data_IF_891330530529
#
_entry.id   IF_891330530529
#
_cell.length_a   1.000
_cell.length_b   1.000
_cell.length_c   1.000
_cell.angle_alpha   90.00
_cell.angle_beta   90.00
_cell.angle_gamma   90.00
#
_symmetry.space_group_name_H-M   'P 1'
#
loop_
_entity.id
_entity.type
_entity.pdbx_description
1 polymer ?
#
# COMPACT_ATOMS: atom_id res chain seq x y z
N UNK A 1 -13.38 3.79 -47.41
CA UNK A 1 -13.45 4.53 -46.18
C UNK A 1 -13.98 4.10 -45.50
N UNK A 2 -15.12 3.12 -45.37
CA UNK A 2 -15.92 2.93 -43.93
C UNK A 2 -14.79 1.82 -43.15
N UNK A 3 -14.03 0.85 -44.09
CA UNK A 3 -13.60 -0.27 -44.02
C UNK A 3 -12.16 0.11 -42.66
N UNK A 4 -11.55 2.12 -42.99
CA UNK A 4 -10.56 2.20 -42.67
C UNK A 4 -10.90 2.87 -41.43
N UNK A 5 -12.63 3.74 -41.31
CA UNK A 5 -13.28 3.97 -39.85
C UNK A 5 -13.34 2.69 -38.92
N UNK A 6 -13.41 1.54 -39.29
CA UNK A 6 -13.96 0.68 -38.54
C UNK A 6 -12.36 0.22 -37.87
N UNK A 7 -11.61 -0.05 -39.13
CA UNK A 7 -10.18 -0.41 -37.76
C UNK A 7 -9.61 0.92 -36.99
N UNK A 8 -9.80 1.77 -37.36
CA UNK A 8 -9.39 3.18 -36.60
C UNK A 8 -10.38 3.23 -34.96
N UNK A 9 -11.54 2.73 -35.54
CA UNK A 9 -12.85 2.65 -34.30
C UNK A 9 -11.99 1.54 -33.15
N UNK A 10 -11.40 0.25 -33.82
CA UNK A 10 -11.21 -0.95 -33.17
C UNK A 10 -9.76 -0.57 -32.40
N UNK A 11 -8.95 0.68 -32.77
CA UNK A 11 -8.04 0.93 -32.52
C UNK A 11 -7.84 1.51 -31.12
N UNK A 12 -9.05 2.28 -30.82
CA UNK A 12 -9.37 3.51 -30.45
C UNK A 12 -10.05 2.85 -29.24
N UNK A 13 -10.90 1.46 -29.14
CA UNK A 13 -11.05 0.43 -27.73
C UNK A 13 -10.07 -0.20 -27.27
N UNK A 14 -8.87 -0.38 -27.84
CA UNK A 14 -7.68 -1.11 -27.09
C UNK A 14 -7.01 0.43 -26.18
N UNK A 15 -7.03 1.52 -26.61
CA UNK A 15 -6.34 2.70 -26.11
C UNK A 15 -7.11 2.85 -24.72
N UNK A 16 -8.45 2.53 -25.02
CA UNK A 16 -9.58 3.40 -23.72
C UNK A 16 -9.10 2.24 -22.49
N UNK A 17 -8.38 1.36 -22.37
CA UNK A 17 -7.86 0.41 -21.05
C UNK A 17 -6.43 0.86 -20.54
N UNK A 18 -6.11 2.37 -20.85
CA UNK A 18 -4.67 2.98 -20.15
C UNK A 18 -5.32 3.18 -18.57
N UNK A 19 -5.79 2.48 -18.13
CA UNK A 19 -5.86 2.61 -16.50
C UNK A 19 -5.15 1.79 -15.71
N UNK A 20 -3.98 2.40 -15.26
CA UNK A 20 -2.27 2.17 -14.88
C UNK A 20 -2.93 0.84 -14.31
N UNK A 21 -1.99 -0.14 -14.45
CA UNK A 21 -1.34 -1.29 -14.23
C UNK A 21 -0.31 -0.40 -13.04
N UNK A 22 -1.17 -0.14 -11.82
CA UNK A 22 -0.19 0.52 -10.71
C UNK A 22 0.89 -0.78 -10.12
N UNK A 23 1.83 -0.93 -10.83
CA UNK A 23 3.03 -1.76 -10.86
C UNK A 23 3.00 -1.87 -8.97
N UNK A 24 2.47 -2.77 -8.39
CA UNK A 24 2.75 -2.79 -6.75
C UNK A 24 3.76 -3.74 -6.32
N UNK A 25 4.75 -2.49 -6.20
CA UNK A 25 6.14 -2.34 -5.87
C UNK A 25 6.25 -3.50 -4.63
N UNK A 26 7.63 -3.81 -4.01
CA UNK A 26 7.60 -4.56 -2.54
C UNK A 26 7.80 -3.16 -1.64
N UNK A 27 7.43 -1.97 -1.64
CA UNK A 27 6.70 -1.35 -0.90
C UNK A 27 5.88 -0.32 -0.76
N UNK A 28 5.13 -0.18 0.24
CA UNK A 28 3.93 0.68 0.80
C UNK A 28 4.42 2.24 1.40
N UNK A 29 3.35 3.39 0.68
CA UNK A 29 3.93 4.27 1.60
C UNK A 29 2.29 4.96 2.29
N UNK A 30 2.56 4.57 3.86
CA UNK A 30 1.44 5.00 4.58
C UNK A 30 1.65 6.20 5.23
N UNK A 31 0.52 6.69 5.20
CA UNK A 31 0.44 8.31 6.18
C UNK A 31 -0.13 8.13 7.29
N UNK A 32 0.04 8.59 8.46
CA UNK A 32 -0.62 8.37 9.49
C UNK A 32 -0.87 9.93 10.33
N UNK A 33 -2.32 9.98 10.43
CA UNK A 33 -2.72 11.72 11.22
C UNK A 33 -3.58 11.14 12.76
N UNK A 34 -3.19 11.88 13.02
CA UNK A 34 -4.04 12.17 14.93
C UNK A 34 -4.95 13.31 14.62
N UNK A 35 -6.01 13.35 15.27
CA UNK A 35 -7.30 14.67 15.01
C UNK A 35 -6.51 15.06 16.31
N UNK A 36 -5.43 14.68 17.23
CA UNK A 36 -5.51 15.05 18.88
C UNK A 36 -3.60 16.40 17.97
N UNK A 37 -3.65 16.78 19.20
CA UNK A 37 -3.09 17.86 19.28
C UNK A 37 -1.32 17.28 19.95
N UNK A 38 -0.63 17.77 19.37
CA UNK A 38 0.89 17.09 20.06
C UNK A 38 1.50 15.94 19.70
N UNK A 39 0.93 15.33 18.82
CA UNK A 39 1.03 13.40 18.88
C UNK A 39 1.80 13.34 18.51
N UNK A 40 3.32 12.61 19.17
CA UNK A 40 4.50 11.80 18.53
C UNK A 40 3.88 10.41 18.04
N UNK A 41 4.24 10.48 16.67
CA UNK A 41 4.23 9.15 16.01
C UNK A 41 5.57 8.18 15.80
N UNK A 42 5.07 7.32 15.90
CA UNK A 42 6.33 6.33 15.72
C UNK A 42 5.80 4.92 15.04
N UNK A 43 6.74 4.28 14.44
CA UNK A 43 6.90 3.04 13.82
C UNK A 43 7.73 2.23 14.21
N UNK A 44 7.62 0.92 14.61
CA UNK A 44 8.35 0.08 15.22
C UNK A 44 9.15 1.10 15.76
N UNK A 45 9.03 1.49 17.50
CA UNK A 45 8.95 2.28 18.06
C UNK A 45 10.57 3.42 17.58
N UNK A 46 10.30 3.64 16.41
CA UNK A 46 11.11 4.86 15.56
C UNK A 46 10.22 5.98 15.55
N UNK A 47 10.48 6.97 15.81
CA UNK A 47 10.07 8.70 15.27
C UNK A 47 9.89 8.85 14.54
N UNK A 48 8.59 8.71 13.71
CA UNK A 48 8.60 9.57 12.63
C UNK A 48 7.65 10.85 12.14
N UNK A 49 7.11 11.83 13.31
CA UNK A 49 6.72 12.89 13.05
C UNK A 49 5.82 12.86 14.08
N UNK A 50 4.90 14.21 14.09
CA UNK A 50 4.01 15.13 14.92
C UNK A 50 2.59 15.24 14.26
N UNK A 51 1.64 15.08 14.92
CA UNK A 51 0.13 14.67 14.59
C UNK A 51 0.12 14.68 13.01
N UNK A 52 1.03 14.34 12.01
CA UNK A 52 0.66 13.90 10.30
C UNK A 52 1.93 13.34 10.31
N UNK A 53 2.35 12.26 9.44
CA UNK A 53 3.78 11.90 9.07
C UNK A 53 3.11 10.73 8.20
N UNK A 54 4.55 10.95 6.82
CA UNK A 54 4.46 9.75 5.81
C UNK A 54 5.47 8.97 5.95
N UNK A 55 5.73 7.93 5.21
CA UNK A 55 6.41 7.07 5.47
C UNK A 55 6.55 5.90 4.88
N UNK A 56 7.23 5.08 4.43
CA UNK A 56 7.25 4.16 3.18
C UNK A 56 7.82 2.95 4.37
N UNK A 57 7.08 1.91 3.56
CA UNK A 57 7.05 0.31 5.07
C UNK A 57 7.23 -0.30 3.74
N UNK A 58 8.63 -1.46 3.79
CA UNK A 58 8.34 -2.81 2.84
C UNK A 58 7.31 -3.64 3.47
N UNK A 59 6.96 -4.16 2.10
CA UNK A 59 6.37 -5.38 2.30
C UNK A 59 6.32 -6.64 3.18
N UNK A 60 7.76 -6.61 3.20
CA UNK A 60 8.32 -8.31 3.92
C UNK A 60 7.95 -7.83 5.76
N UNK A 61 7.79 -7.03 5.90
CA UNK A 61 8.28 -6.73 7.55
C UNK A 61 7.25 -6.11 7.89
N UNK A 62 6.21 -6.87 8.99
CA UNK A 62 6.10 -6.50 10.25
C UNK A 62 5.94 -4.96 10.78
N UNK A 63 5.00 -4.05 10.95
CA UNK A 63 4.93 -2.69 11.21
C UNK A 63 3.82 -2.71 12.68
N UNK A 64 4.04 -1.70 13.85
CA UNK A 64 3.52 -1.26 14.20
C UNK A 64 3.20 -0.04 14.48
N UNK A 65 2.30 0.66 14.07
CA UNK A 65 1.96 2.18 14.52
C UNK A 65 1.93 2.43 15.64
N UNK A 66 2.73 3.08 16.64
CA UNK A 66 2.21 3.72 17.95
C UNK A 66 2.51 5.31 18.01
N UNK A 67 0.69 5.86 18.50
CA UNK A 67 0.69 7.27 18.79
C UNK A 67 0.96 7.45 20.35
N UNK A 68 1.54 8.34 20.85
CA UNK A 68 1.73 8.81 21.64
C UNK A 68 1.58 10.07 22.40
N UNK A 69 1.04 10.40 23.36
CA UNK A 69 0.89 11.87 23.97
C UNK A 69 1.00 12.17 25.16
N UNK A 70 2.23 13.31 25.94
CA UNK A 70 2.00 13.06 27.10
C UNK A 70 0.43 13.14 28.00
N UNK A 71 0.27 12.97 28.85
CA UNK A 71 -1.02 12.94 29.99
C UNK A 71 -1.87 12.08 28.97
N UNK A 72 -1.77 11.03 27.94
CA UNK A 72 -2.84 10.38 27.19
C UNK A 72 -1.86 8.90 27.27
N UNK A 73 -2.76 7.46 27.01
CA UNK A 73 -2.04 6.01 27.05
C UNK A 73 -2.14 6.23 25.48
N UNK A 74 -0.81 5.45 25.64
CA UNK A 74 -0.67 5.42 24.06
C UNK A 74 -1.49 4.10 23.34
N UNK A 75 -1.35 4.59 22.23
CA UNK A 75 -2.42 3.12 21.31
C UNK A 75 -1.60 2.97 19.99
N UNK A 76 -1.50 1.71 20.17
CA UNK A 76 -1.04 0.80 19.01
C UNK A 76 -1.54 -0.02 18.21
N UNK A 77 -1.34 0.23 16.79
CA UNK A 77 -2.19 -0.35 16.03
C UNK A 77 -1.13 -1.23 14.43
N UNK A 78 -1.59 -2.52 14.70
CA UNK A 78 -0.85 -3.51 13.59
C UNK A 78 -1.04 -2.60 12.47
N UNK A 79 0.01 -3.00 10.89
CA UNK A 79 -0.39 -2.25 9.93
C UNK A 79 -0.81 -4.37 9.34
N UNK A 80 -1.87 -4.58 8.82
CA UNK A 80 -2.62 -5.20 8.16
C UNK A 80 -2.18 -5.50 6.73
N UNK A 81 -2.12 -6.92 6.46
CA UNK A 81 -2.28 -7.13 4.94
C UNK A 81 -2.73 -8.42 4.32
N UNK A 82 -3.09 -7.73 3.05
CA UNK A 82 -4.12 -8.94 2.38
C UNK A 82 -3.20 -9.44 1.00
N UNK A 83 -3.78 -10.52 0.37
CA UNK A 83 -3.20 -11.06 -0.60
C UNK A 83 -3.55 -10.23 -2.03
N UNK A 84 -2.82 -9.62 -3.04
CA UNK A 84 -3.52 -8.85 -4.10
C UNK A 84 -3.13 -9.90 -5.38
N UNK A 85 -4.43 -9.91 -5.44
CA UNK A 85 -4.73 -10.92 -6.87
C UNK A 85 -4.52 -10.37 -8.70
N UNK A 86 -3.82 -9.19 -8.04
CA UNK A 86 -3.47 -8.64 -9.57
C UNK A 86 -2.11 -9.17 -9.66
N UNK A 87 -1.46 -9.14 -9.07
CA UNK A 87 -0.27 -10.09 -8.85
C UNK A 87 0.13 -11.49 -9.50
N UNK A 88 -1.28 -11.99 -9.44
CA UNK A 88 -1.58 -13.28 -10.39
C UNK A 88 -1.55 -12.87 -12.02
N UNK A 89 -2.01 -12.00 -12.51
CA UNK A 89 -2.09 -11.13 -13.83
C UNK A 89 -0.34 -11.46 -14.42
N UNK A 90 0.63 -11.22 -13.71
CA UNK A 90 1.87 -11.67 -14.09
C UNK A 90 2.59 -12.88 -14.66
N UNK A 91 1.94 -13.99 -13.60
CA UNK A 91 1.84 -14.91 -14.13
C UNK A 91 0.99 -15.74 -15.25
N UNK A 92 -0.19 -15.20 -15.74
CA UNK A 92 -0.40 -15.53 -16.62
C UNK A 92 -0.06 -14.73 -18.25
N UNK A 93 0.47 -13.65 -18.20
CA UNK A 93 1.09 -12.97 -18.80
C UNK A 93 2.31 -13.36 -19.29
N UNK A 94 3.29 -13.69 -18.40
CA UNK A 94 5.06 -13.96 -18.84
C UNK A 94 5.00 -15.60 -18.82
N UNK A 95 3.74 -16.39 -18.33
CA UNK A 95 4.24 -17.83 -18.26
C UNK A 95 5.22 -18.17 -17.15
N UNK A 96 5.45 -17.26 -16.33
CA UNK A 96 6.52 -17.11 -15.33
C UNK A 96 6.05 -17.59 -14.20
N UNK A 97 5.97 -18.66 -13.96
CA UNK A 97 6.04 -19.37 -12.92
C UNK A 97 6.95 -19.09 -11.85
N UNK A 98 8.07 -18.64 -11.88
CA UNK A 98 9.53 -18.79 -11.26
C UNK A 98 9.58 -17.18 -10.81
N UNK A 99 9.85 -16.56 -12.21
CA UNK A 99 9.78 -14.96 -11.50
C UNK A 99 8.62 -14.81 -10.70
N UNK A 100 7.35 -14.64 -10.83
CA UNK A 100 6.39 -14.27 -9.46
C UNK A 100 6.42 -15.15 -8.23
N UNK A 101 6.84 -16.47 -8.17
CA UNK A 101 6.68 -16.91 -7.03
C UNK A 101 7.91 -17.04 -5.63
N UNK A 102 9.09 -17.46 -6.80
CA UNK A 102 10.30 -16.97 -6.05
C UNK A 102 10.70 -15.61 -5.57
N UNK A 103 10.66 -14.70 -6.70
CA UNK A 103 11.47 -13.11 -6.66
C UNK A 103 10.02 -12.45 -6.03
N UNK A 104 9.27 -12.35 -6.72
CA UNK A 104 7.66 -11.89 -5.93
C UNK A 104 7.50 -11.94 -4.89
N UNK A 105 7.19 -13.26 -4.74
CA UNK A 105 6.02 -13.91 -3.75
C UNK A 105 7.09 -14.57 -2.73
N UNK A 106 8.30 -15.22 -2.89
CA UNK A 106 9.19 -15.61 -1.57
C UNK A 106 10.17 -14.70 -1.58
N UNK A 107 10.96 -13.94 -2.18
CA UNK A 107 11.62 -12.96 -1.86
C UNK A 107 11.31 -11.70 -1.37
N UNK A 108 10.43 -10.91 -2.36
CA UNK A 108 10.15 -9.65 -1.49
C UNK A 108 8.54 -9.65 -1.12
N UNK A 109 7.97 -10.80 -1.20
CA UNK A 109 6.39 -10.01 -0.64
C UNK A 109 5.72 -9.23 -1.42
N UNK A 110 5.84 -8.51 -2.92
CA UNK A 110 5.14 -7.94 -3.65
C UNK A 110 3.59 -8.48 -3.71
N UNK A 111 3.21 -10.17 -3.57
CA UNK A 111 1.90 -9.98 -3.67
C UNK A 111 1.13 -10.17 -2.48
N UNK A 112 1.54 -9.20 -1.44
CA UNK A 112 0.75 -8.78 -0.32
C UNK A 112 0.73 -6.69 -0.50
N UNK A 113 -0.79 -6.74 -0.03
CA UNK A 113 -0.22 -5.01 -0.18
C UNK A 113 -1.06 -4.68 1.24
N UNK A 114 -0.84 -3.59 1.43
CA UNK A 114 -1.28 -3.09 2.79
C UNK A 114 -2.88 -3.01 2.62
N UNK A 115 -3.36 -3.60 3.72
CA UNK A 115 -5.58 -3.00 3.79
C UNK A 115 -5.80 -1.83 3.55
N UNK A 116 -4.99 -0.80 4.54
CA UNK A 116 -5.20 0.11 4.54
C UNK A 116 -3.73 1.18 4.79
N UNK A 117 -3.93 2.49 3.92
CA UNK A 117 -2.33 2.78 3.44
C UNK A 117 -2.42 4.50 4.56
N UNK A 118 -3.70 4.62 4.58
CA UNK A 118 -4.31 5.97 5.58
C UNK A 118 -4.92 5.52 6.64
N UNK A 119 -4.03 5.99 7.67
CA UNK A 119 -4.31 5.78 9.42
C UNK A 119 -5.08 6.82 9.98
N UNK A 120 -6.03 6.94 10.69
CA UNK A 120 -6.18 7.68 11.51
C UNK A 120 -6.75 7.62 12.87
N UNK A 121 -5.61 7.66 13.37
CA UNK A 121 -5.36 7.00 14.92
C UNK A 121 -5.08 8.39 16.21
N UNK A 122 -5.74 8.44 17.19
CA UNK A 122 -6.14 9.43 18.60
C UNK A 122 -5.56 8.16 19.74
N UNK A 123 -4.67 8.85 20.43
CA UNK A 123 -3.98 8.56 22.01
C UNK A 123 -5.17 8.13 22.46
N UNK A 124 -5.46 7.59 23.61
CA UNK A 124 -6.34 7.09 24.44
C UNK A 124 -5.73 8.27 25.70
N UNK A 125 -6.79 9.23 25.11
CA UNK A 125 -6.65 10.38 26.94
C UNK A 125 -8.05 9.93 27.30
N UNK A 126 -7.83 9.67 29.20
CA UNK A 126 -9.24 9.81 30.15
C UNK A 126 -10.09 10.94 29.87
N UNK A 127 -10.95 10.84 29.40
CA UNK A 127 -12.36 11.76 29.28
C UNK A 127 -12.03 12.63 31.20
#
# INVERSE_FOLDING_TARGET
MKKIANLFAVFCLYFSSSCALMFNGSKDTVTVRSNEDNVKIYINESYIGKNSAITTINKKDNYMITVSKNGCSDKTVPVTRSFDPITLLGFLIDFGLISILLIDGAATRAWHKADQTAFVIDPECGK
#
